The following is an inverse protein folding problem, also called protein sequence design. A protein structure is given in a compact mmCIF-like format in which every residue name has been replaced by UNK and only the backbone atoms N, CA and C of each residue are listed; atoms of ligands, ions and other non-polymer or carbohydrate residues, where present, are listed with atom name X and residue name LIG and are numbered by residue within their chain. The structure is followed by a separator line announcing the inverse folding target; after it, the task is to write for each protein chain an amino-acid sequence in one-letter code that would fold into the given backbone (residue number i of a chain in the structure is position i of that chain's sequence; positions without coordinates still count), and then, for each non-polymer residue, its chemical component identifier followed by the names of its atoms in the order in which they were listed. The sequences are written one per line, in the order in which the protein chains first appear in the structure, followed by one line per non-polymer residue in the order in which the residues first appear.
data_IF_353875902560
#
_entry.id   IF_353875902560
#
_cell.length_a   1.000
_cell.length_b   1.000
_cell.length_c   1.000
_cell.angle_alpha   90.00
_cell.angle_beta   90.00
_cell.angle_gamma   90.00
#
_symmetry.space_group_name_H-M   'P 1'
#
loop_
_entity.id
_entity.type
_entity.pdbx_description
1 polymer ?
#
# COMPACT_ATOMS: atom_id res chain seq x y z
N UNK A 1 -8.17 -3.88 -12.27
CA UNK A 1 -7.45 -3.46 -12.15
C UNK A 1 -7.72 -2.63 -11.15
N UNK A 2 -6.84 -2.36 -9.73
CA UNK A 2 -7.75 -1.57 -9.09
C UNK A 2 -6.93 -0.12 -9.20
N UNK A 3 -7.43 0.39 -9.75
CA UNK A 3 -6.83 1.64 -10.09
C UNK A 3 -7.76 2.76 -9.35
N UNK A 4 -6.90 3.78 -8.53
CA UNK A 4 -7.34 5.00 -7.91
C UNK A 4 -6.29 5.93 -8.00
N UNK A 5 -6.54 6.91 -7.06
CA UNK A 5 -6.30 8.33 -7.10
C UNK A 5 -4.86 8.02 -6.39
N UNK A 6 -4.68 7.26 -5.04
CA UNK A 6 -3.85 7.09 -3.98
C UNK A 6 -3.04 5.23 -4.46
N UNK A 7 -3.37 5.38 -5.50
CA UNK A 7 -2.47 3.99 -5.78
C UNK A 7 -0.99 3.84 -5.28
N UNK A 8 -0.66 2.92 -4.24
CA UNK A 8 0.86 3.08 -3.77
C UNK A 8 1.14 2.06 -4.54
N UNK A 9 1.03 1.41 -5.41
CA UNK A 9 1.53 0.04 -6.34
C UNK A 9 0.86 -1.09 -6.72
N UNK A 10 1.07 -2.42 -7.31
CA UNK A 10 -0.10 -3.35 -7.85
C UNK A 10 0.13 -4.54 -7.11
N UNK A 11 -1.29 -4.88 -7.19
CA UNK A 11 -2.12 -6.20 -6.67
C UNK A 11 -1.47 -7.48 -7.48
N UNK A 12 -1.07 -8.34 -6.95
CA UNK A 12 -1.08 -9.79 -7.73
C UNK A 12 -1.22 -11.03 -7.35
N UNK A 13 -1.68 -11.89 -7.79
CA UNK A 13 -1.88 -13.33 -7.36
C UNK A 13 -0.25 -13.60 -6.96
N UNK A 14 -0.17 -13.58 -5.52
CA UNK A 14 0.72 -14.34 -4.54
C UNK A 14 1.04 -16.46 -4.75
N UNK A 15 0.01 -16.65 -5.32
CA UNK A 15 0.36 -18.22 -5.38
C UNK A 15 0.46 -18.46 -7.07
N UNK A 16 0.52 -17.43 -7.72
CA UNK A 16 0.66 -17.77 -9.21
C UNK A 16 1.89 -16.88 -10.05
N UNK A 17 3.13 -17.82 -10.36
CA UNK A 17 4.34 -17.54 -10.77
C UNK A 17 4.32 -16.15 -11.88
N UNK A 18 3.06 -16.74 -12.90
CA UNK A 18 3.34 -15.82 -14.21
C UNK A 18 2.83 -14.49 -14.08
N UNK A 19 1.61 -13.90 -12.65
CA UNK A 19 0.92 -12.82 -12.30
C UNK A 19 2.23 -12.29 -11.63
N UNK A 20 3.45 -13.20 -11.15
CA UNK A 20 4.23 -12.17 -10.44
C UNK A 20 5.28 -11.54 -11.13
N UNK A 21 5.73 -12.46 -12.34
CA UNK A 21 6.29 -12.21 -13.30
C UNK A 21 5.42 -10.91 -14.26
N UNK A 22 4.23 -11.06 -14.35
CA UNK A 22 3.42 -9.98 -15.43
C UNK A 22 3.68 -8.63 -14.46
N UNK A 23 3.24 -9.05 -13.23
CA UNK A 23 3.12 -7.73 -12.45
C UNK A 23 4.60 -6.45 -11.86
N UNK A 24 5.79 -7.74 -12.03
CA UNK A 24 7.28 -6.95 -12.08
C UNK A 24 7.22 -5.85 -13.50
N UNK A 25 6.82 -6.73 -14.41
CA UNK A 25 6.98 -6.45 -15.71
C UNK A 25 6.34 -5.04 -16.15
N UNK A 26 5.32 -4.76 -15.40
CA UNK A 26 4.54 -3.37 -15.68
C UNK A 26 5.10 -2.91 -14.42
N UNK A 27 5.47 -3.10 -12.87
CA UNK A 27 6.14 -2.30 -12.64
C UNK A 27 7.41 -1.55 -13.00
N UNK A 28 8.41 -2.21 -13.76
CA UNK A 28 9.56 -1.94 -14.50
C UNK A 28 9.37 -1.18 -15.81
N UNK A 29 8.30 -1.18 -16.31
CA UNK A 29 7.85 -0.52 -17.44
C UNK A 29 8.26 0.92 -17.78
N UNK A 30 7.59 1.36 -16.76
CA UNK A 30 7.49 2.71 -16.36
C UNK A 30 8.28 3.32 -14.67
N UNK A 31 9.29 4.19 -14.87
CA UNK A 31 10.11 4.27 -13.85
C UNK A 31 9.53 5.47 -13.05
N UNK A 32 8.43 6.32 -13.47
CA UNK A 32 8.21 7.67 -13.03
C UNK A 32 6.80 6.99 -12.78
N UNK A 33 6.45 5.88 -12.99
CA UNK A 33 4.81 5.41 -11.95
C UNK A 33 5.58 5.16 -10.76
N UNK A 34 6.75 4.50 -10.99
CA UNK A 34 7.32 3.23 -9.85
C UNK A 34 7.39 3.97 -8.91
N UNK A 35 8.13 5.62 -9.39
CA UNK A 35 8.61 6.94 -8.06
C UNK A 35 7.08 7.28 -7.42
N UNK A 36 5.88 7.74 -8.32
CA UNK A 36 5.25 8.37 -7.83
C UNK A 36 3.91 7.13 -6.56
N UNK A 37 4.49 5.82 -7.28
CA UNK A 37 3.39 4.76 -6.32
C UNK A 37 4.37 5.08 -4.81
N UNK A 38 5.81 4.79 -4.95
CA UNK A 38 6.65 4.60 -3.72
C UNK A 38 6.54 6.51 -2.83
N UNK A 39 6.31 7.12 -3.61
CA UNK A 39 5.73 8.71 -2.98
C UNK A 39 4.46 8.67 -2.33
N UNK A 40 3.41 7.70 -3.13
CA UNK A 40 1.80 7.69 -2.39
C UNK A 40 2.16 6.33 -1.30
N UNK A 41 3.12 5.24 -0.97
CA UNK A 41 3.00 4.25 -0.83
C UNK A 41 3.43 4.88 0.80
N UNK A 42 4.67 5.96 0.40
CA UNK A 42 5.30 6.46 2.11
C UNK A 42 4.53 7.49 2.75
N UNK A 43 3.75 8.34 1.77
CA UNK A 43 2.83 9.51 2.31
C UNK A 43 1.41 8.64 3.01
N UNK A 44 0.90 7.50 2.35
CA UNK A 44 0.05 6.74 3.17
C UNK A 44 0.88 6.01 4.79
N UNK A 45 1.77 5.29 4.39
CA UNK A 45 2.50 5.00 5.51
C UNK A 45 2.50 5.82 6.88
N UNK A 46 3.13 7.06 6.62
CA UNK A 46 3.03 8.00 7.67
C UNK A 46 2.15 8.64 8.28
N UNK A 47 1.27 8.88 7.16
CA UNK A 47 -0.70 9.70 7.34
C UNK A 47 -1.11 8.27 8.21
N UNK A 48 -1.22 7.28 8.32
CA UNK A 48 -1.74 6.45 8.70
C UNK A 48 -1.43 4.97 9.83
N UNK A 49 -0.20 4.88 9.72
CA UNK A 49 0.77 3.53 9.91
C UNK A 49 1.78 4.08 10.90
N UNK A 50 1.91 5.35 11.62
CA UNK A 50 2.87 5.58 12.74
C UNK A 50 2.78 4.64 13.70
N UNK A 51 3.63 4.90 14.74
CA UNK A 51 3.07 3.68 15.96
C UNK A 51 2.17 5.01 16.79
N UNK A 52 2.42 5.79 16.93
CA UNK A 52 1.63 6.96 17.62
C UNK A 52 0.02 7.03 16.99
N UNK A 53 -0.36 6.74 15.61
CA UNK A 53 -1.64 6.86 15.11
C UNK A 53 -2.14 5.21 15.17
N UNK A 54 -1.56 4.15 15.22
CA UNK A 54 -2.03 2.84 15.59
C UNK A 54 -1.99 2.91 17.22
N UNK A 55 -0.93 3.43 17.91
CA UNK A 55 -1.36 3.29 19.71
C UNK A 55 -3.11 4.01 19.90
N UNK A 56 -3.09 5.04 19.51
CA UNK A 56 -4.51 6.02 19.83
C UNK A 56 -5.55 5.17 18.86
N UNK A 57 -5.23 4.80 17.82
CA UNK A 57 -6.62 4.17 17.55
C UNK A 57 -6.81 2.67 17.92
N UNK A 58 -6.05 1.93 18.62
CA UNK A 58 -6.31 0.94 19.21
C UNK A 58 -6.40 0.78 20.56
N UNK A 59 -6.51 2.22 21.21
CA UNK A 59 -6.79 2.65 22.43
C UNK A 59 -7.80 3.60 22.56
N UNK A 60 -8.81 3.99 21.18
CA UNK A 60 -10.05 3.75 21.22
C UNK A 60 -11.30 2.81 20.80
N UNK A 61 -10.42 1.66 20.50
CA UNK A 61 -11.11 0.31 19.96
C UNK A 61 -11.22 -0.29 21.25
N UNK A 62 -10.44 -0.03 22.27
CA UNK A 62 -10.58 -0.45 24.05
C UNK A 62 -11.42 -0.04 24.51
N UNK A 63 -11.32 1.46 24.10
CA UNK A 63 -12.23 2.41 25.10
C UNK A 63 -13.97 1.66 24.42
N UNK A 64 -14.37 1.35 24.03
CA UNK A 64 -15.81 1.27 23.24
C UNK A 64 -16.55 0.22 23.39
N UNK A 65 -15.65 -0.59 24.27
CA UNK A 65 -16.04 -2.24 24.36
C UNK A 65 -15.80 -2.27 26.16
N UNK A 66 -15.24 -1.26 26.78
CA UNK A 66 -15.27 -1.08 28.34
C UNK A 66 -16.08 -0.09 28.82
#
# INVERSE_FOLDING_TARGET
MNEGPNQCGLHVNGADPADIAWGLGEALSDSERMRRWGEKGRRRAVEMFTWGRCAVRTAEVYGRVT
#
